data_IF_561206980348
#
_entry.id   IF_561206980348
#
_cell.length_a   1.000
_cell.length_b   1.000
_cell.length_c   1.000
_cell.angle_alpha   90.00
_cell.angle_beta   90.00
_cell.angle_gamma   90.00
#
_symmetry.space_group_name_H-M   'P 1'
#
loop_
_entity.id
_entity.type
_entity.pdbx_description
1 polymer ?
#
# COMPACT_ATOMS: atom_id res chain seq x y z
N UNK A 1 17.07 7.81 -12.61
CA UNK A 1 16.46 6.66 -11.54
C UNK A 1 14.98 7.27 -11.57
N UNK A 2 14.42 8.33 -11.06
CA UNK A 2 13.05 8.79 -10.69
C UNK A 2 12.34 8.76 -11.66
N UNK A 3 12.72 8.88 -13.16
CA UNK A 3 12.14 8.51 -14.51
C UNK A 3 11.40 6.95 -14.57
N UNK A 4 12.29 5.96 -13.89
CA UNK A 4 11.23 4.72 -13.96
C UNK A 4 10.50 4.73 -13.33
N UNK A 5 9.91 5.52 -11.93
CA UNK A 5 8.73 4.91 -11.15
C UNK A 5 7.87 6.12 -11.95
N UNK A 6 8.35 7.89 -12.72
CA UNK A 6 7.27 8.01 -13.26
C UNK A 6 6.46 7.57 -14.53
N UNK A 7 8.10 6.86 -15.62
CA UNK A 7 7.45 5.93 -16.62
C UNK A 7 5.83 5.15 -16.46
N UNK A 8 6.35 3.92 -15.44
CA UNK A 8 5.87 2.92 -14.18
C UNK A 8 4.14 3.91 -14.33
N UNK A 9 4.48 5.21 -13.53
CA UNK A 9 2.98 5.96 -12.87
C UNK A 9 2.24 6.45 -14.20
N UNK A 10 2.33 7.04 -15.20
CA UNK A 10 2.09 6.85 -16.70
C UNK A 10 1.40 5.64 -17.12
N UNK A 11 2.22 4.67 -17.30
CA UNK A 11 1.63 3.24 -17.71
C UNK A 11 0.43 2.70 -17.02
N UNK A 12 0.82 2.80 -15.49
CA UNK A 12 -0.07 2.58 -14.49
C UNK A 12 -1.65 3.55 -14.68
N UNK A 13 -1.50 4.96 -15.15
CA UNK A 13 -2.65 5.84 -15.31
C UNK A 13 -3.20 5.65 -16.76
N UNK A 14 -3.00 5.46 -17.70
CA UNK A 14 -2.80 5.28 -18.92
C UNK A 14 -4.57 4.32 -18.86
N UNK A 15 -4.44 3.07 -18.03
CA UNK A 15 -5.66 2.64 -17.76
C UNK A 15 -6.99 3.08 -17.15
N UNK A 16 -6.76 4.39 -16.70
CA UNK A 16 -7.51 4.70 -15.77
C UNK A 16 -8.26 5.85 -15.91
N UNK A 17 -9.42 5.87 -15.46
CA UNK A 17 -10.52 7.20 -15.83
C UNK A 17 -10.15 8.19 -16.15
N UNK A 18 -10.49 9.15 -17.03
CA UNK A 18 -9.85 10.46 -17.11
C UNK A 18 -9.92 11.42 -16.15
N UNK A 19 -11.05 11.90 -15.12
CA UNK A 19 -11.06 12.31 -14.03
C UNK A 19 -9.93 12.06 -13.13
N UNK A 20 -9.84 10.40 -12.41
CA UNK A 20 -8.70 9.67 -11.78
C UNK A 20 -7.26 10.68 -12.57
N UNK A 21 -7.36 10.52 -13.82
CA UNK A 21 -6.48 10.94 -14.04
C UNK A 21 -5.90 12.08 -13.92
N UNK A 22 -6.67 13.26 -13.99
CA UNK A 22 -6.71 14.31 -14.11
C UNK A 22 -6.18 15.29 -12.28
N UNK A 23 -6.25 14.13 -10.99
CA UNK A 23 -6.40 13.98 -9.98
C UNK A 23 -4.77 13.62 -9.71
N UNK A 24 -4.24 12.87 -10.51
CA UNK A 24 -2.68 12.29 -10.20
C UNK A 24 -2.41 13.91 -11.08
N UNK A 25 -1.98 14.32 -12.25
CA UNK A 25 -1.49 15.47 -13.12
C UNK A 25 -0.99 16.63 -11.96
N UNK A 26 -2.00 17.52 -11.21
CA UNK A 26 -1.56 18.10 -10.82
C UNK A 26 -0.43 18.48 -9.11
N UNK A 27 0.58 17.72 -9.46
CA UNK A 27 1.81 18.04 -8.92
C UNK A 27 1.79 16.78 -8.02
N UNK A 28 0.69 15.99 -8.01
CA UNK A 28 0.49 14.67 -6.98
C UNK A 28 1.82 13.64 -7.34
N UNK A 29 1.62 13.65 -8.57
CA UNK A 29 2.35 12.61 -9.32
C UNK A 29 4.09 12.72 -9.11
N UNK A 30 4.54 14.22 -9.45
CA UNK A 30 5.67 13.85 -9.01
C UNK A 30 6.05 13.98 -7.56
N UNK A 31 5.63 14.24 -6.52
CA UNK A 31 5.56 14.04 -5.33
C UNK A 31 5.43 12.37 -4.59
N UNK A 32 4.64 11.60 -5.23
CA UNK A 32 4.79 10.07 -5.10
C UNK A 32 5.95 9.38 -5.77
N UNK A 33 6.19 10.07 -6.69
CA UNK A 33 7.45 9.29 -7.54
C UNK A 33 8.75 10.19 -6.30
N UNK A 34 9.02 10.84 -5.86
CA UNK A 34 9.97 11.12 -5.14
C UNK A 34 9.49 10.74 -3.72
N UNK A 35 8.75 10.26 -3.17
CA UNK A 35 8.28 9.67 -1.99
C UNK A 35 8.61 8.19 -1.83
N UNK A 36 8.23 7.22 -3.14
CA UNK A 36 8.32 6.22 -3.74
C UNK A 36 9.57 5.88 -3.80
N UNK A 37 10.57 6.63 -4.34
CA UNK A 37 11.84 6.67 -4.74
C UNK A 37 12.63 6.76 -3.75
N UNK A 38 12.32 7.42 -2.85
CA UNK A 38 13.01 8.08 -1.66
C UNK A 38 13.03 6.66 -0.09
N UNK A 39 11.68 5.88 -0.41
CA UNK A 39 11.65 5.09 1.05
C UNK A 39 10.45 3.59 0.21
N UNK A 40 11.26 3.24 -1.07
CA UNK A 40 10.00 2.30 -1.23
C UNK A 40 9.79 0.96 -0.74
N UNK A 41 10.80 0.46 0.20
CA UNK A 41 11.02 -0.84 0.38
C UNK A 41 9.88 -0.52 1.76
N UNK A 42 10.48 0.28 2.75
CA UNK A 42 9.65 0.53 4.05
C UNK A 42 8.27 1.24 4.00
N UNK A 43 7.54 1.75 2.82
CA UNK A 43 6.20 2.18 2.51
C UNK A 43 5.98 0.70 1.34
N UNK A 44 6.56 0.28 0.85
CA UNK A 44 5.87 -0.96 0.94
C UNK A 44 5.29 -2.27 1.76
N UNK A 45 6.43 -2.20 2.90
CA UNK A 45 6.33 -3.09 3.82
C UNK A 45 5.35 -2.65 4.86
N UNK A 46 5.08 -1.36 5.12
CA UNK A 46 4.08 -0.59 6.17
C UNK A 46 2.48 -1.15 5.01
N UNK A 47 2.46 -1.22 3.51
CA UNK A 47 1.09 -1.53 3.25
C UNK A 47 0.64 -2.79 3.76
N UNK A 48 2.00 -3.72 3.02
CA UNK A 48 1.98 -4.94 3.48
C UNK A 48 1.09 -5.31 4.77
N UNK A 49 2.04 -4.92 5.95
CA UNK A 49 1.33 -5.06 6.65
C UNK A 49 -0.30 -4.58 7.19
N UNK A 50 -0.44 -3.27 6.49
CA UNK A 50 -1.89 -2.99 6.82
C UNK A 50 -2.83 -3.65 6.13
N UNK A 51 -2.22 -4.65 4.91
CA UNK A 51 -3.66 -5.48 4.41
C UNK A 51 -3.58 -6.59 4.90
N UNK A 52 -2.68 -6.99 5.51
CA UNK A 52 -2.57 -8.17 6.23
C UNK A 52 -3.46 -7.89 7.59
N UNK A 53 -3.43 -6.97 8.47
CA UNK A 53 -4.05 -6.74 9.09
C UNK A 53 -5.75 -6.62 9.27
N UNK A 54 -6.01 -5.49 8.08
CA UNK A 54 -7.75 -5.19 7.56
C UNK A 54 -8.09 -7.00 7.05
N UNK A 55 -7.46 -7.70 6.44
CA UNK A 55 -7.62 -9.18 6.10
C UNK A 55 -7.71 -10.38 7.13
N UNK A 56 -7.24 -9.63 8.35
CA UNK A 56 -6.98 -10.43 9.67
C UNK A 56 -8.76 -9.98 10.65
N UNK A 57 -8.74 -8.72 10.25
CA UNK A 57 -9.91 -8.03 11.15
C UNK A 57 -11.24 -8.24 10.47
N UNK A 58 -11.17 -8.51 9.30
CA UNK A 58 -12.29 -8.89 8.02
C UNK A 58 -12.81 -9.80 8.48
N UNK A 59 -11.43 -10.99 8.41
CA UNK A 59 -11.96 -12.72 8.73
C UNK A 59 -12.41 -12.78 10.31
N UNK A 60 -12.02 -12.07 11.57
CA UNK A 60 -12.39 -12.48 12.94
C UNK A 60 -14.28 -11.74 12.49
N UNK A 61 -14.34 -10.37 12.33
CA UNK A 61 -15.44 -9.90 12.09
C UNK A 61 -16.44 -11.14 11.01
N UNK A 62 -16.60 -11.59 10.15
CA UNK A 62 -16.94 -12.26 9.16
C UNK A 62 -17.46 -13.55 10.13
N UNK A 63 -16.46 -14.28 10.87
CA UNK A 63 -16.27 -15.19 11.93
C UNK A 63 -17.46 -15.16 12.96
N UNK A 64 -17.13 -13.75 13.46
CA UNK A 64 -17.84 -13.06 14.22
C UNK A 64 -19.42 -13.58 14.53
N UNK A 65 -19.87 -12.26 12.91
CA UNK A 65 -20.90 -12.65 12.83
C UNK A 65 -21.79 -13.97 12.22
N UNK A 66 -21.07 -14.84 11.97
CA UNK A 66 -21.57 -16.23 11.60
C UNK A 66 -21.79 -17.27 12.63
N UNK A 67 -21.00 -16.92 13.59
CA UNK A 67 -21.42 -17.69 14.78
C UNK A 67 -22.49 -16.96 15.39
N UNK A 68 -22.39 -15.18 15.50
CA UNK A 68 -23.63 -14.82 16.42
C UNK A 68 -24.88 -15.08 16.09
N UNK A 69 -25.00 -16.10 14.04
CA UNK A 69 -26.50 -15.89 13.33
C UNK A 69 -26.56 -17.15 13.66
N UNK A 70 -26.08 -18.29 14.28
CA UNK A 70 -25.89 -19.50 14.50
C UNK A 70 -26.62 -19.97 16.00
N UNK A 71 -26.17 -19.06 16.89
CA UNK A 71 -26.76 -18.91 18.13
C UNK A 71 -27.65 -17.70 18.32
N UNK A 72 -28.91 -17.08 17.45
CA UNK A 72 -30.28 -16.56 17.13
C UNK A 72 -31.40 -17.19 16.36
N UNK A 73 -30.62 -18.69 15.55
CA UNK A 73 -32.04 -19.40 15.51
C UNK A 73 -33.35 -19.51 15.38
N UNK A 74 -33.61 -19.45 16.49
CA UNK A 74 -34.97 -19.41 17.62
C UNK A 74 -35.62 -18.10 17.97
N UNK A 75 -34.30 -16.94 17.64
CA UNK A 75 -35.14 -15.53 18.35
C UNK A 75 -35.94 -14.68 16.96
N UNK A 76 -36.77 -14.76 18.04
CA UNK A 76 -37.66 -13.58 17.22
C UNK A 76 -37.82 -12.13 16.72
N UNK A 77 -36.64 -11.79 17.21
CA UNK A 77 -35.57 -10.60 16.83
C UNK A 77 -34.25 -10.87 15.40
N UNK A 78 -34.50 -12.08 15.44
CA UNK A 78 -33.36 -12.36 14.49
C UNK A 78 -32.68 -10.92 13.01
N UNK A 79 -33.58 -10.67 12.91
CA UNK A 79 -33.27 -9.43 11.80
C UNK A 79 -32.50 -8.19 12.26
N UNK A 80 -33.48 -7.69 13.16
CA UNK A 80 -32.90 -6.75 14.11
C UNK A 80 -31.72 -6.71 14.56
N UNK A 81 -31.49 -8.08 15.41
CA UNK A 81 -29.84 -8.30 16.00
C UNK A 81 -29.43 -8.28 15.21
N UNK A 82 -29.21 -8.94 13.92
CA UNK A 82 -28.33 -9.19 12.50
C UNK A 82 -27.77 -7.66 12.41
N UNK A 83 -28.98 -6.65 11.93
CA UNK A 83 -28.70 -5.27 11.27
C UNK A 83 -28.21 -4.74 12.50
N UNK A 84 -28.09 -4.99 13.61
CA UNK A 84 -27.25 -4.12 14.81
C UNK A 84 -25.73 -4.55 14.23
N UNK A 85 -25.57 -5.66 14.36
CA UNK A 85 -24.37 -6.49 14.33
C UNK A 85 -23.74 -6.19 12.82
N UNK A 86 -24.75 -5.71 11.65
CA UNK A 86 -23.96 -5.75 10.92
C UNK A 86 -23.50 -4.14 10.68
N UNK A 87 -24.38 -3.26 11.31
CA UNK A 87 -24.07 -1.54 11.55
C UNK A 87 -22.71 -1.51 11.96
N UNK A 88 -22.44 -2.83 13.71
CA UNK A 88 -21.11 -2.40 14.15
C UNK A 88 -20.10 -3.07 13.24
N UNK A 89 -19.79 -4.20 12.30
CA UNK A 89 -19.05 -4.36 11.42
C UNK A 89 -18.79 -3.12 10.53
N UNK A 90 -19.60 -2.32 9.65
CA UNK A 90 -18.98 -1.50 9.03
C UNK A 90 -18.58 -0.13 9.79
N UNK A 91 -18.89 0.04 11.10
CA UNK A 91 -17.96 0.84 11.77
C UNK A 91 -16.47 0.90 12.33
N UNK A 92 -16.55 -0.75 12.68
CA UNK A 92 -15.67 -1.15 13.04
C UNK A 92 -14.11 -1.06 11.55
N UNK A 93 -14.40 -1.64 10.35
CA UNK A 93 -13.96 -1.24 9.17
C UNK A 93 -13.75 0.57 9.29
N UNK A 94 -14.74 1.20 9.12
CA UNK A 94 -14.94 2.57 8.59
C UNK A 94 -13.55 3.50 9.85
N UNK A 95 -14.00 2.71 10.91
CA UNK A 95 -12.59 3.03 11.49
C UNK A 95 -11.36 2.68 12.07
N UNK A 96 -11.04 1.54 11.21
CA UNK A 96 -9.74 1.05 10.34
C UNK A 96 -9.72 1.37 9.42
N UNK A 97 -10.32 2.08 8.14
CA UNK A 97 -10.08 3.35 7.05
C UNK A 97 -9.52 4.64 7.56
N UNK A 98 -9.72 5.00 8.38
CA UNK A 98 -9.47 6.21 8.54
C UNK A 98 -8.33 6.31 9.61
N UNK A 99 -7.85 5.24 10.53
CA UNK A 99 -6.66 4.90 11.28
C UNK A 99 -5.03 4.49 9.93
N UNK A 100 -5.36 3.52 8.75
CA UNK A 100 -4.71 3.99 7.81
C UNK A 100 -4.74 4.68 6.81
N UNK A 101 -5.69 5.63 6.55
CA UNK A 101 -5.27 7.38 6.08
C UNK A 101 -4.70 7.88 7.00
N UNK A 102 -5.03 8.32 8.14
CA UNK A 102 -4.20 8.79 8.98
C UNK A 102 -2.55 8.55 8.90
N UNK A 103 -2.75 7.12 9.24
CA UNK A 103 -0.90 6.50 9.41
C UNK A 103 0.23 7.09 8.11
N UNK A 104 -1.06 6.90 7.00
CA UNK A 104 -0.05 7.29 5.40
C UNK A 104 -0.30 8.64 5.37
N UNK A 105 -0.87 9.67 5.74
CA UNK A 105 -0.85 11.16 6.18
C UNK A 105 0.33 11.68 7.09
N UNK A 106 0.29 10.42 8.20
CA UNK A 106 1.64 11.18 9.31
C UNK A 106 3.13 10.78 8.36
N UNK A 107 2.91 9.43 7.84
CA UNK A 107 4.56 9.51 6.77
C UNK A 107 4.33 10.39 5.80
N UNK A 108 3.20 10.90 5.81
CA UNK A 108 3.50 12.04 4.51
C UNK A 108 3.78 11.71 2.76
N UNK A 109 2.91 10.68 3.03
CA UNK A 109 2.50 9.67 1.74
C UNK A 109 1.24 10.95 0.76
N UNK A 110 2.03 11.39 -0.05
CA UNK A 110 1.26 11.99 -0.93
C UNK A 110 -0.37 11.22 -1.13
N UNK A 111 -1.56 12.49 -1.41
CA UNK A 111 -3.00 12.12 -1.72
C UNK A 111 -3.79 11.63 -0.42
N UNK A 112 -3.24 11.25 0.40
CA UNK A 112 -3.44 10.84 1.75
C UNK A 112 -3.83 11.89 3.08
N UNK A 113 -4.97 12.18 3.42
CA UNK A 113 -5.65 12.64 4.34
C UNK A 113 -6.60 11.27 4.63
N UNK A 114 -7.69 12.31 6.41
CA UNK A 114 -8.62 11.45 6.51
C UNK A 114 -9.61 12.06 5.69
N UNK A 115 -10.61 11.10 5.04
CA UNK A 115 -11.85 11.54 3.91
C UNK A 115 -12.88 10.30 4.08
N UNK A 116 -14.34 10.41 4.14
CA UNK A 116 -15.52 9.94 3.75
C UNK A 116 -15.48 9.92 2.29
N UNK A 117 -15.13 10.65 1.61
CA UNK A 117 -15.46 11.24 0.44
C UNK A 117 -15.66 9.81 -0.43
N UNK A 118 -15.85 8.98 -1.61
CA UNK A 118 -16.19 8.06 -2.26
C UNK A 118 -14.81 7.82 -3.24
N UNK A 119 -14.86 9.07 -3.78
CA UNK A 119 -13.92 9.43 -4.93
C UNK A 119 -12.59 9.57 -4.28
N UNK A 120 -12.57 10.75 -2.92
CA UNK A 120 -10.95 10.32 -2.22
C UNK A 120 -10.59 9.56 -1.95
N UNK A 121 -11.18 8.37 -1.64
CA UNK A 121 -10.96 7.10 -1.44
C UNK A 121 -10.61 6.44 -2.65
N UNK A 122 -11.64 6.58 -3.74
CA UNK A 122 -11.02 5.89 -4.80
C UNK A 122 -9.34 6.38 -5.35
N UNK A 123 -9.33 7.40 -5.43
CA UNK A 123 -8.04 7.80 -5.53
C UNK A 123 -6.45 7.40 -4.23
N UNK A 124 -7.18 7.26 -3.17
CA UNK A 124 -6.14 6.94 -2.17
C UNK A 124 -6.06 5.38 -2.48
N UNK A 125 -7.05 4.60 -2.97
CA UNK A 125 -6.66 3.21 -2.98
C UNK A 125 -5.91 3.29 -4.16
N UNK A 126 -6.06 3.56 -5.36
CA UNK A 126 -4.92 3.44 -6.60
C UNK A 126 -3.93 4.35 -6.38
N UNK A 127 -3.48 4.74 -5.03
CA UNK A 127 -2.48 4.85 -4.85
C UNK A 127 -1.31 3.83 -4.37
N UNK A 128 -2.37 3.17 -2.93
CA UNK A 128 -1.89 2.14 -2.28
C UNK A 128 -1.76 0.77 -3.79
N UNK A 129 -2.45 0.68 -4.72
CA UNK A 129 -2.45 -0.67 -6.04
C UNK A 129 -0.80 -0.21 -6.43
N UNK A 130 -0.66 1.04 -6.98
CA UNK A 130 0.51 1.69 -7.42
C UNK A 130 2.07 1.29 -6.91
N UNK A 131 1.84 1.88 -5.16
CA UNK A 131 2.79 1.78 -4.89
C UNK A 131 3.17 -0.08 -4.92
N UNK A 132 2.17 -0.69 -5.00
CA UNK A 132 2.50 -2.17 -4.73
C UNK A 132 3.03 -2.97 -5.56
N UNK A 133 2.28 -2.20 -7.04
CA UNK A 133 3.05 -2.64 -8.76
C UNK A 133 4.21 -1.82 -9.00
N UNK A 134 4.82 -0.81 -8.21
CA UNK A 134 6.06 -0.24 -8.63
C UNK A 134 7.48 -1.26 -8.56
N UNK A 135 8.48 -1.31 -9.20
CA UNK A 135 9.48 -2.02 -8.97
C UNK A 135 10.58 -1.27 -9.16
N UNK A 136 11.28 -1.09 -8.14
CA UNK A 136 12.62 -0.45 -9.01
C UNK A 136 13.84 -1.58 -9.00
N UNK A 137 14.23 -1.04 -9.72
CA UNK A 137 15.50 -1.60 -10.39
C UNK A 137 16.85 -1.95 -8.83
N UNK A 138 17.17 -3.01 -8.52
CA UNK A 138 18.10 -3.67 -7.76
C UNK A 138 19.16 -2.87 -7.35
N UNK A 139 19.48 -1.88 -6.66
CA UNK A 139 20.92 -1.20 -6.71
C UNK A 139 21.93 -2.44 -7.37
N UNK A 140 22.75 -2.59 -8.28
CA UNK A 140 23.70 -2.84 -9.17
C UNK A 140 24.83 -2.70 -7.72
N UNK A 141 25.15 -4.15 -7.36
CA UNK A 141 26.14 -4.68 -6.60
C UNK A 141 27.28 -4.02 -7.57
N UNK A 142 28.45 -3.57 -6.25
CA UNK A 142 29.75 -2.89 -7.15
C UNK A 142 30.24 -4.33 -7.23
N UNK A 143 30.62 -4.38 -8.49
CA UNK A 143 31.31 -5.32 -9.42
C UNK A 143 32.53 -6.14 -8.23
N UNK A 144 32.19 -7.42 -7.69
CA UNK A 144 33.31 -7.77 -6.85
C UNK A 144 34.66 -7.68 -7.13
N UNK A 145 35.54 -6.77 -6.86
CA UNK A 145 36.80 -7.09 -6.92
C UNK A 145 37.49 -8.00 -6.73
N UNK A 146 37.56 -8.74 -7.93
CA UNK A 146 38.02 -9.74 -8.04
C UNK A 146 39.42 -10.11 -7.47
N UNK A 147 40.23 -10.31 -6.06
CA UNK A 147 40.52 -10.54 -5.73
C UNK A 147 41.20 -12.06 -6.33
N UNK A 148 41.86 -11.42 -7.51
CA UNK A 148 43.08 -12.59 -8.16
C UNK A 148 44.21 -11.85 -7.78
N UNK A 149 45.19 -11.89 -6.63
CA UNK A 149 46.37 -11.77 -6.73
C UNK A 149 47.33 -12.27 -7.24
N UNK A 150 48.01 -11.84 -8.50
CA UNK A 150 48.85 -12.42 -8.99
C UNK A 150 50.47 -11.87 -8.52
N UNK A 151 51.10 -13.11 -7.86
CA UNK A 151 52.23 -12.79 -7.53
C UNK A 151 53.19 -11.87 -7.96
N UNK A 152 53.92 -10.98 -7.27
CA UNK A 152 54.88 -10.27 -7.92
C UNK A 152 55.86 -10.96 -8.12
N UNK A 153 56.85 -11.27 -9.11
CA UNK A 153 58.08 -12.26 -9.16
C UNK A 153 59.22 -10.76 -9.20
N UNK A 154 59.56 -10.97 -8.04
CA UNK A 154 60.84 -9.69 -8.02
C UNK A 154 62.24 -10.58 -8.38
N UNK A 155 62.16 -9.81 -10.13
CA UNK A 155 63.46 -10.16 -10.65
C UNK A 155 64.98 -9.51 -10.34
N UNK A 156 65.83 -10.84 -9.08
CA UNK A 156 67.25 -9.68 -9.37
C UNK A 156 68.22 -9.89 -10.28
N UNK A 157 68.29 -8.48 -10.46
CA UNK A 157 69.50 -8.37 -11.65
C UNK A 157 70.84 -8.33 -10.32
N UNK A 158 71.31 -9.53 -11.29
CA UNK A 158 73.03 -9.60 -11.30
C UNK A 158 73.48 -8.41 -11.36
#
# INVERSE_FOLDING_TARGET
>A
MACYVDHQLFHFLEGQLPYIRRRFIYGLGNSLVNKIWSGHRSLQERIIHMREEQSALERALYQNRRHYLSTLQQDSQIEEKLLEHDTYIVSVLDDYLKRQQLALSEMMVPGFFVTDNPIDIEVQTLILEFIMQVRLPEPIAPPESSQHGSPIVYVQLS
#
